data_IF_668748658493
#
_entry.id   IF_668748658493
#
_cell.length_a   1.000
_cell.length_b   1.000
_cell.length_c   1.000
_cell.angle_alpha   90.00
_cell.angle_beta   90.00
_cell.angle_gamma   90.00
#
_symmetry.space_group_name_H-M   'P 1'
#
loop_
_entity.id
_entity.type
_entity.pdbx_description
1 polymer ?
#
# COMPACT_ATOMS: atom_id res chain seq x y z
N UNK A 1 -11.20 5.85 34.68
CA UNK A 1 -11.43 4.70 33.59
C UNK A 1 -11.23 5.36 31.93
N UNK A 2 -11.98 6.53 31.29
CA UNK A 2 -12.04 6.55 29.66
C UNK A 2 -10.82 7.18 29.24
N UNK A 3 -10.36 7.75 30.34
CA UNK A 3 -8.56 7.75 29.39
C UNK A 3 -7.29 7.34 29.30
N UNK A 4 -7.77 6.50 30.17
CA UNK A 4 -6.75 4.75 30.25
C UNK A 4 -7.13 4.12 28.70
N UNK A 5 -8.99 4.00 28.49
CA UNK A 5 -9.30 3.14 27.45
C UNK A 5 -9.04 4.18 26.37
N UNK A 6 -9.05 5.47 26.15
CA UNK A 6 -8.61 6.24 25.00
C UNK A 6 -6.98 6.17 24.69
N UNK A 7 -5.72 6.06 25.85
CA UNK A 7 -4.76 6.27 25.68
C UNK A 7 -4.25 4.16 24.80
N UNK A 8 -4.74 3.85 25.18
CA UNK A 8 -4.87 2.46 24.80
C UNK A 8 -5.25 2.37 23.02
N UNK A 9 -6.49 3.23 23.37
CA UNK A 9 -6.99 3.30 21.51
C UNK A 9 -6.10 4.16 20.82
N UNK A 10 -4.94 4.83 21.31
CA UNK A 10 -4.36 5.87 20.55
C UNK A 10 -3.57 4.85 20.56
N UNK A 11 -2.52 4.31 21.29
CA UNK A 11 -1.52 3.79 21.40
C UNK A 11 -1.57 2.47 19.84
N UNK A 12 -2.92 1.93 19.75
CA UNK A 12 -3.11 0.63 18.24
C UNK A 12 -3.44 1.62 17.49
N UNK A 13 -3.42 3.12 17.44
CA UNK A 13 -3.67 4.00 16.00
C UNK A 13 -2.16 5.14 15.92
N UNK A 14 -0.46 4.16 16.37
CA UNK A 14 0.54 4.47 15.77
C UNK A 14 0.32 4.70 13.97
N UNK A 15 -0.49 4.68 13.55
CA UNK A 15 -0.25 4.43 11.60
C UNK A 15 0.72 6.26 11.47
N UNK A 16 1.82 5.33 11.17
CA UNK A 16 3.05 6.28 10.62
C UNK A 16 2.86 6.86 9.91
N UNK A 17 2.73 7.98 9.63
CA UNK A 17 2.59 8.74 8.13
C UNK A 17 3.97 9.02 7.96
N UNK A 18 4.90 7.62 6.77
CA UNK A 18 6.10 8.08 6.62
C UNK A 18 6.34 8.66 5.04
N UNK A 19 6.57 9.73 5.01
CA UNK A 19 6.52 10.79 3.74
C UNK A 19 8.45 10.88 3.44
N UNK A 20 8.76 10.01 2.42
CA UNK A 20 10.33 9.54 2.43
C UNK A 20 10.37 8.88 0.65
N UNK A 21 11.15 9.43 -0.39
CA UNK A 21 11.48 8.50 -1.71
C UNK A 21 12.65 7.85 -0.74
N UNK A 22 12.72 6.56 -1.43
CA UNK A 22 13.51 5.64 -0.91
C UNK A 22 13.38 4.65 -2.14
N UNK A 23 14.96 3.80 -1.67
CA UNK A 23 15.30 2.38 -2.37
C UNK A 23 15.46 1.83 -1.52
N UNK A 24 15.22 0.45 -1.38
CA UNK A 24 14.95 -0.17 -0.52
C UNK A 24 13.88 -1.88 -0.63
N UNK A 25 13.73 -2.30 0.56
CA UNK A 25 13.52 -3.90 1.20
C UNK A 25 12.09 -3.13 2.36
N UNK A 26 11.06 -3.36 2.34
CA UNK A 26 10.13 -3.19 3.43
C UNK A 26 9.35 -3.90 3.68
N UNK A 27 9.40 -4.45 4.82
CA UNK A 27 8.36 -5.74 5.37
C UNK A 27 7.41 -4.62 6.27
N UNK A 28 6.41 -4.30 6.55
CA UNK A 28 5.26 -3.97 7.83
C UNK A 28 4.09 -4.12 7.91
N UNK A 29 3.88 -4.44 8.94
CA UNK A 29 2.35 -5.05 9.53
C UNK A 29 1.53 -4.03 10.63
N UNK A 30 0.09 -3.94 9.74
CA UNK A 30 -0.75 -3.09 10.85
C UNK A 30 -1.50 -1.96 9.89
N UNK A 31 -1.68 -0.59 10.19
CA UNK A 31 -2.29 0.41 9.12
C UNK A 31 -1.07 1.43 9.32
N UNK A 32 -0.95 1.24 8.07
CA UNK A 32 0.30 2.59 7.41
C UNK A 32 -0.16 3.85 6.59
N UNK A 33 -0.05 5.00 6.34
CA UNK A 33 -0.44 5.97 5.73
C UNK A 33 1.22 6.12 4.99
N UNK A 34 1.62 5.99 3.42
CA UNK A 34 2.61 5.99 2.84
C UNK A 34 2.73 7.25 2.05
N UNK A 35 3.44 8.47 1.77
CA UNK A 35 3.40 9.06 0.78
C UNK A 35 5.14 9.21 0.22
N UNK A 36 5.26 9.18 -1.11
CA UNK A 36 6.70 9.21 -1.90
C UNK A 36 6.98 8.02 -2.41
N UNK A 37 8.16 9.03 -3.59
CA UNK A 37 8.09 7.76 -4.77
C UNK A 37 9.56 6.84 -4.21
N UNK A 38 9.61 5.91 -5.04
CA UNK A 38 10.60 4.46 -4.56
C UNK A 38 10.60 3.71 -5.38
N UNK A 39 11.75 2.99 -5.43
CA UNK A 39 11.85 1.44 -6.25
C UNK A 39 12.36 0.37 -5.11
N UNK A 40 11.75 -0.44 -5.03
CA UNK A 40 11.89 -1.46 -4.01
C UNK A 40 10.83 -2.59 -4.14
N UNK A 41 11.18 -3.60 -2.99
CA UNK A 41 10.63 -4.53 -2.52
C UNK A 41 9.38 -4.16 -1.52
N UNK A 42 8.32 -4.58 -1.54
CA UNK A 42 7.54 -4.30 -0.52
C UNK A 42 6.81 -5.53 -0.16
N UNK A 43 6.78 -6.43 1.36
CA UNK A 43 5.83 -6.78 1.69
C UNK A 43 4.82 -6.33 2.88
N UNK A 44 3.40 -6.04 3.00
CA UNK A 44 2.53 -6.05 3.72
C UNK A 44 1.63 -6.22 3.85
N UNK A 45 1.40 -6.45 5.32
CA UNK A 45 0.10 -7.18 5.56
C UNK A 45 -1.05 -5.84 6.34
N UNK A 46 -2.29 -5.42 6.06
CA UNK A 46 -3.04 -4.98 6.94
C UNK A 46 -4.10 -3.50 6.39
N UNK A 47 -3.89 -2.36 7.18
CA UNK A 47 -4.87 -1.58 5.90
C UNK A 47 -3.95 -0.19 5.75
N UNK A 48 -4.22 -0.05 4.67
CA UNK A 48 -2.85 1.10 4.04
C UNK A 48 -3.70 1.92 2.76
N UNK A 49 -2.90 3.27 3.10
CA UNK A 49 -3.47 4.23 2.15
C UNK A 49 -1.79 4.62 1.48
N UNK A 50 -1.17 4.32 0.07
CA UNK A 50 -0.38 5.15 -0.19
C UNK A 50 -0.52 5.91 -1.49
N UNK A 51 0.40 7.35 -1.34
CA UNK A 51 0.38 8.43 -2.74
C UNK A 51 1.91 8.01 -3.27
N UNK A 52 2.21 8.04 -4.20
CA UNK A 52 2.92 8.38 -4.72
C UNK A 52 3.57 6.87 -5.91
N UNK A 53 4.76 7.52 -6.41
CA UNK A 53 5.18 6.49 -7.86
C UNK A 53 6.24 5.48 -7.61
N UNK A 54 6.35 4.57 -8.55
CA UNK A 54 7.32 3.95 -8.20
C UNK A 54 7.60 2.87 -9.11
N UNK A 55 8.73 2.19 -8.85
CA UNK A 55 9.22 1.22 -9.80
C UNK A 55 9.31 -0.53 -8.56
N UNK A 56 8.93 -1.39 -8.91
CA UNK A 56 9.00 -2.58 -7.88
C UNK A 56 8.66 -3.77 -7.65
N UNK A 57 8.54 -4.55 -6.61
CA UNK A 57 7.84 -5.80 -6.36
C UNK A 57 6.86 -5.56 -5.32
N UNK A 58 5.69 -5.65 -5.23
CA UNK A 58 4.83 -5.51 -4.13
C UNK A 58 4.07 -6.97 -3.86
N UNK A 59 3.65 -7.13 -1.95
CA UNK A 59 3.23 -8.62 -1.79
C UNK A 59 2.89 -7.54 -0.76
N UNK A 60 1.22 -7.81 -0.77
CA UNK A 60 0.22 -7.35 -0.36
C UNK A 60 -1.09 -7.93 0.22
N UNK A 61 -1.08 -7.76 0.97
CA UNK A 61 -2.69 -8.70 2.24
C UNK A 61 -3.01 -7.86 2.92
N UNK A 62 -4.57 -7.41 2.85
CA UNK A 62 -5.52 -6.75 3.43
C UNK A 62 -6.28 -6.14 2.42
N UNK A 63 -6.14 -4.59 3.31
CA UNK A 63 -7.57 -3.30 3.05
C UNK A 63 -6.27 -2.04 2.03
N UNK A 64 -6.77 -1.90 0.71
CA UNK A 64 -5.38 -0.54 0.82
C UNK A 64 -5.98 -0.17 -0.69
N UNK A 65 -5.56 1.36 -0.32
CA UNK A 65 -6.30 2.74 -1.71
C UNK A 65 -4.58 2.67 -1.87
N UNK A 66 -4.37 3.08 -3.26
CA UNK A 66 -2.76 3.18 -3.50
C UNK A 66 -3.62 4.40 -4.60
N UNK A 67 -2.80 5.37 -4.86
CA UNK A 67 -2.77 6.54 -6.04
C UNK A 67 -1.59 6.89 -6.32
N UNK A 68 -1.10 7.00 -7.16
CA UNK A 68 0.08 7.24 -8.06
C UNK A 68 0.63 6.45 -8.69
N UNK A 69 1.39 6.43 -9.97
CA UNK A 69 1.89 6.12 -11.16
C UNK A 69 3.15 4.83 -10.93
N UNK A 70 3.27 3.80 -11.49
CA UNK A 70 4.22 3.06 -11.63
C UNK A 70 4.45 1.89 -12.41
N UNK A 71 5.61 1.32 -12.31
CA UNK A 71 5.63 0.01 -12.88
C UNK A 71 5.98 -1.08 -11.93
N UNK A 72 6.05 -2.34 -12.21
CA UNK A 72 5.91 -3.16 -11.21
C UNK A 72 4.84 -5.28 -11.54
N UNK A 73 5.51 -5.90 -10.63
CA UNK A 73 4.94 -6.59 -10.08
C UNK A 73 3.91 -6.34 -9.11
N UNK A 74 2.65 -7.16 -8.60
CA UNK A 74 1.85 -6.65 -7.51
C UNK A 74 1.09 -7.91 -7.11
N UNK A 75 1.63 -8.45 -6.27
CA UNK A 75 0.97 -9.93 -5.81
C UNK A 75 -0.52 -9.65 -4.83
N UNK A 76 -1.50 -10.00 -4.30
CA UNK A 76 -2.53 -9.15 -3.58
C UNK A 76 -3.45 -9.84 -3.21
N UNK A 77 -3.63 -10.10 -1.85
CA UNK A 77 -4.70 -10.48 -1.71
C UNK A 77 -5.31 -9.61 -0.58
N UNK A 78 -7.41 -9.38 -0.65
CA UNK A 78 -8.22 -8.65 -0.40
C UNK A 78 -9.14 -7.49 -1.02
N UNK A 79 -8.94 -6.70 -0.46
CA UNK A 79 -9.74 -5.08 -0.80
C UNK A 79 -9.02 -4.23 -1.21
N UNK A 80 -9.13 -3.74 -2.56
CA UNK A 80 -8.44 -2.44 -3.04
C UNK A 80 -9.27 -1.45 -4.06
N UNK A 81 -8.53 -0.43 -3.66
CA UNK A 81 -8.90 0.70 -5.01
C UNK A 81 -7.61 1.12 -5.53
N UNK A 82 -7.71 1.47 -6.40
CA UNK A 82 -6.56 2.37 -6.99
C UNK A 82 -6.63 2.68 -8.23
N UNK A 83 -6.08 4.07 -8.18
CA UNK A 83 -5.96 5.19 -9.47
C UNK A 83 -4.78 5.64 -9.48
N UNK A 84 -4.01 5.98 -10.35
CA UNK A 84 -2.61 6.34 -11.08
C UNK A 84 -2.44 5.92 -12.14
N UNK A 85 -1.63 5.86 -13.26
CA UNK A 85 -1.16 5.54 -14.15
C UNK A 85 -0.43 4.21 -14.32
N UNK A 86 -0.13 3.23 -15.07
CA UNK A 86 1.34 2.37 -14.53
C UNK A 86 1.45 1.06 -15.89
N UNK A 87 2.11 0.22 -15.45
CA UNK A 87 2.45 -1.01 -16.27
C UNK A 87 2.81 -1.99 -15.21
N UNK A 88 1.42 -2.92 -15.05
CA UNK A 88 2.22 -3.64 -13.94
C UNK A 88 1.53 -5.29 -14.72
N UNK A 89 2.49 -6.35 -13.98
CA UNK A 89 2.05 -7.65 -13.39
C UNK A 89 1.27 -7.90 -12.10
N UNK A 90 0.18 -8.02 -12.18
CA UNK A 90 -0.63 -8.22 -11.17
C UNK A 90 -1.59 -9.51 -10.98
N UNK A 91 -1.13 -10.37 -9.75
CA UNK A 91 -1.86 -11.54 -9.66
C UNK A 91 -2.10 -11.60 -8.09
N UNK A 92 -3.03 -12.38 -7.73
CA UNK A 92 -4.29 -12.35 -6.75
C UNK A 92 -5.80 -12.18 -6.40
N UNK A 93 -5.90 -12.11 -5.27
CA UNK A 93 -7.77 -12.51 -5.32
C UNK A 93 -8.31 -11.98 -4.33
N UNK A 94 -8.81 -10.97 -5.17
CA UNK A 94 -9.68 -9.51 -4.29
C UNK A 94 -10.66 -9.27 -4.88
N UNK A 95 -11.20 -8.43 -4.43
CA UNK A 95 -12.37 -7.13 -4.76
C UNK A 95 -11.56 -6.08 -4.94
N UNK A 96 -11.34 -5.47 -5.88
CA UNK A 96 -11.04 -4.45 -6.05
C UNK A 96 -11.35 -3.15 -7.03
N UNK A 97 -11.39 -2.30 -6.88
CA UNK A 97 -11.63 -0.99 -8.45
C UNK A 97 -10.58 -0.54 -8.27
N UNK A 98 -10.32 -0.28 -10.03
CA UNK A 98 -9.22 -0.10 -10.81
C UNK A 98 -9.73 1.53 -11.84
N UNK A 99 -9.06 2.67 -11.69
CA UNK A 99 -9.26 3.39 -12.13
C UNK A 99 -7.54 3.75 -12.82
N UNK A 100 -7.25 2.65 -13.49
CA UNK A 100 -5.86 2.61 -14.03
C UNK A 100 -5.61 2.93 -15.22
N UNK A 101 -5.47 3.90 -16.12
CA UNK A 101 -4.72 4.46 -17.63
C UNK A 101 -3.07 3.64 -17.61
N UNK A 102 -3.27 2.26 -18.17
CA UNK A 102 -2.40 1.27 -18.20
C UNK A 102 -1.79 -0.37 -19.14
N UNK A 103 -1.12 -0.65 -18.96
CA UNK A 103 -0.86 -1.77 -19.83
C UNK A 103 -0.88 -2.83 -18.46
N UNK A 104 -1.81 -3.60 -18.32
CA UNK A 104 -1.95 -4.91 -17.32
C UNK A 104 -1.39 -5.93 -18.14
N UNK A 105 -0.46 -6.93 -17.64
CA UNK A 105 0.57 -7.78 -18.12
C UNK A 105 0.39 -9.26 -17.50
N UNK A 106 -0.93 -10.10 -17.99
CA UNK A 106 -1.52 -11.29 -17.15
C UNK A 106 -0.30 -12.37 -17.58
#
# INVERSE_FOLDING_TARGET
MRLLQEAKSRKERESGLKAEPGTGIENTTGAENKCGDGVGIENRTGAENKCGDGVGIENRAGAENKCGDGVGIENRTGAENKSGDGVRNKNGIGIGIENMPGIDID
#
